data_IF_156032959863
#
_entry.id   IF_156032959863
#
_cell.length_a   1.000
_cell.length_b   1.000
_cell.length_c   1.000
_cell.angle_alpha   90.00
_cell.angle_beta   90.00
_cell.angle_gamma   90.00
#
_symmetry.space_group_name_H-M   'P 1'
#
loop_
_entity.id
_entity.type
_entity.pdbx_description
1 polymer ?
#
# COMPACT_ATOMS: atom_id res chain seq x y z
N UNK A 1 -20.16 23.48 16.43
CA UNK A 1 -19.86 22.36 16.99
C UNK A 1 -21.46 22.71 17.89
N UNK A 2 -21.51 23.66 18.95
CA UNK A 2 -22.77 23.66 19.57
C UNK A 2 -24.15 23.89 19.29
N UNK A 3 -23.98 24.24 17.50
CA UNK A 3 -25.28 25.01 17.30
C UNK A 3 -25.61 23.61 15.75
N UNK A 4 -24.69 22.42 15.45
CA UNK A 4 -25.02 21.65 14.64
C UNK A 4 -25.67 20.58 15.26
N UNK A 5 -25.00 20.18 16.77
CA UNK A 5 -26.09 19.11 17.16
C UNK A 5 -27.13 18.72 17.77
N UNK A 6 -27.91 19.91 18.47
CA UNK A 6 -28.66 19.87 18.61
C UNK A 6 -29.95 20.35 18.17
N UNK A 7 -29.61 20.61 16.54
CA UNK A 7 -30.24 20.42 15.10
C UNK A 7 -30.54 19.32 14.69
N UNK A 8 -29.24 18.74 14.59
CA UNK A 8 -29.72 17.41 14.37
C UNK A 8 -30.50 16.62 14.71
N UNK A 9 -29.77 16.20 16.51
CA UNK A 9 -30.87 15.95 17.18
C UNK A 9 -32.50 16.31 16.52
N UNK A 10 -32.71 17.48 16.60
CA UNK A 10 -34.18 17.83 16.54
C UNK A 10 -34.45 17.32 14.89
N UNK A 11 -33.80 17.02 13.59
CA UNK A 11 -34.06 16.30 12.64
C UNK A 11 -34.47 15.14 12.62
N UNK A 12 -33.40 14.33 13.29
CA UNK A 12 -34.05 12.98 13.95
C UNK A 12 -35.17 12.82 14.97
N UNK A 13 -35.51 13.41 16.02
CA UNK A 13 -37.01 13.59 16.72
C UNK A 13 -38.07 13.82 15.00
N UNK A 14 -37.79 14.72 14.34
CA UNK A 14 -38.95 14.78 13.34
C UNK A 14 -39.15 13.63 12.35
N UNK A 15 -37.78 13.11 12.23
CA UNK A 15 -38.24 11.70 11.27
C UNK A 15 -38.89 10.86 11.84
N UNK A 16 -38.54 10.50 13.24
CA UNK A 16 -39.03 9.06 14.07
C UNK A 16 -40.32 9.66 14.22
N UNK A 17 -40.89 11.23 14.42
CA UNK A 17 -41.86 11.42 14.83
C UNK A 17 -43.03 11.21 13.02
N UNK A 18 -42.10 11.10 11.73
CA UNK A 18 -42.65 10.89 10.50
C UNK A 18 -43.21 9.80 10.51
N UNK A 19 -42.40 8.98 10.47
CA UNK A 19 -42.40 7.48 10.66
C UNK A 19 -42.99 6.85 11.43
N UNK A 20 -43.34 7.44 12.54
CA UNK A 20 -44.12 6.75 13.62
C UNK A 20 -43.48 6.02 14.66
N UNK A 21 -42.34 6.43 14.85
CA UNK A 21 -41.18 5.35 15.45
C UNK A 21 -41.07 5.18 16.46
N UNK A 22 -41.17 3.61 17.12
CA UNK A 22 -41.31 3.47 18.57
C UNK A 22 -40.84 4.36 19.50
N UNK A 23 -39.01 4.60 19.24
CA UNK A 23 -37.93 4.92 19.89
C UNK A 23 -37.36 5.68 19.00
N UNK A 24 -36.79 7.17 19.15
CA UNK A 24 -35.66 7.51 18.59
C UNK A 24 -34.74 7.45 18.98
N UNK A 25 -33.09 6.63 18.31
CA UNK A 25 -31.87 5.97 18.55
C UNK A 25 -30.83 6.15 17.65
N UNK A 26 -31.28 7.43 16.61
CA UNK A 26 -30.07 7.74 16.45
C UNK A 26 -29.31 9.14 17.12
N UNK A 27 -27.79 8.82 16.81
CA UNK A 27 -27.31 9.52 17.53
C UNK A 27 -26.23 10.01 16.64
N UNK A 28 -25.61 11.26 16.43
CA UNK A 28 -25.04 11.89 15.77
C UNK A 28 -23.84 12.29 16.94
N UNK A 29 -22.46 11.76 17.05
CA UNK A 29 -21.37 12.38 17.43
C UNK A 29 -19.95 12.68 16.74
N UNK A 30 -19.68 13.91 17.33
CA UNK A 30 -18.73 14.41 16.46
C UNK A 30 -17.57 13.32 16.53
N UNK A 31 -16.76 12.72 15.11
CA UNK A 31 -15.68 11.74 15.46
C UNK A 31 -14.48 12.37 15.34
N UNK A 32 -14.20 13.54 14.88
CA UNK A 32 -12.78 14.15 14.81
C UNK A 32 -12.96 16.18 14.53
N UNK A 33 -11.57 16.59 14.60
CA UNK A 33 -11.53 17.79 14.38
C UNK A 33 -10.04 17.83 13.77
N UNK A 34 -10.10 17.95 12.75
CA UNK A 34 -8.86 18.26 11.86
C UNK A 34 -8.68 19.81 11.09
N UNK A 35 -7.16 20.04 10.99
CA UNK A 35 -6.91 21.25 10.56
C UNK A 35 -6.44 21.01 8.83
N UNK A 36 -6.51 20.09 8.16
CA UNK A 36 -5.86 19.97 7.21
C UNK A 36 -6.72 18.17 6.96
N UNK A 37 -6.77 17.94 5.66
CA UNK A 37 -7.61 16.78 5.40
C UNK A 37 -7.29 16.74 3.86
N UNK A 38 -7.16 15.56 3.43
CA UNK A 38 -6.91 15.15 1.69
C UNK A 38 -7.78 13.81 1.77
N UNK A 39 -8.91 14.07 0.54
CA UNK A 39 -9.90 13.25 0.65
C UNK A 39 -9.38 12.58 -0.93
N UNK A 40 -9.14 11.32 -1.64
CA UNK A 40 -8.23 10.89 -2.51
C UNK A 40 -10.05 10.18 -3.39
N UNK A 41 -10.28 9.61 -2.74
CA UNK A 41 -11.72 9.35 -2.76
C UNK A 41 -12.18 8.50 -2.01
N UNK A 42 -13.74 7.64 -2.24
CA UNK A 42 -14.48 7.25 -1.60
C UNK A 42 -13.90 6.62 -0.76
N UNK A 43 -13.73 6.28 0.79
CA UNK A 43 -13.34 5.61 2.17
C UNK A 43 -11.97 5.48 1.56
N UNK A 44 -11.17 6.91 0.95
CA UNK A 44 -9.65 6.94 0.82
C UNK A 44 -9.36 8.68 1.26
N UNK A 45 -8.95 8.72 2.48
CA UNK A 45 -8.77 9.89 3.14
C UNK A 45 -7.60 9.69 4.53
N UNK A 46 -6.79 11.34 4.25
CA UNK A 46 -5.60 11.63 5.37
C UNK A 46 -6.32 12.73 6.23
N UNK A 47 -6.24 12.84 7.57
CA UNK A 47 -6.53 13.96 8.11
C UNK A 47 -5.32 14.45 9.06
N UNK A 48 -5.08 15.61 9.62
CA UNK A 48 -4.29 15.87 10.45
C UNK A 48 -5.46 15.84 11.51
N UNK A 49 -5.29 15.45 12.81
CA UNK A 49 -6.55 15.26 13.32
C UNK A 49 -6.32 15.90 15.29
N UNK A 50 -6.46 16.78 15.83
CA UNK A 50 -6.25 17.41 16.42
C UNK A 50 -7.13 16.83 17.72
N UNK A 51 -8.51 16.78 17.33
CA UNK A 51 -9.02 16.08 18.50
C UNK A 51 -9.85 14.87 18.29
N UNK A 52 -10.20 13.37 18.73
CA UNK A 52 -11.17 12.48 18.07
C UNK A 52 -11.76 12.23 19.61
N UNK A 53 -13.35 11.99 19.07
CA UNK A 53 -13.91 11.42 20.06
C UNK A 53 -13.82 12.66 21.20
N UNK A 54 -13.79 13.61 21.49
CA UNK A 54 -13.38 14.31 22.63
C UNK A 54 -12.28 14.33 23.32
N UNK A 55 -11.44 13.63 22.83
CA UNK A 55 -9.85 13.90 23.33
C UNK A 55 -9.30 14.49 22.29
N UNK A 56 -8.79 15.70 23.05
CA UNK A 56 -7.54 16.66 22.53
C UNK A 56 -6.04 16.35 22.73
N UNK A 57 -5.41 16.08 21.72
CA UNK A 57 -4.24 15.84 21.41
C UNK A 57 -2.97 17.15 21.69
N UNK A 58 -2.05 17.38 22.35
CA UNK A 58 -1.00 18.00 22.29
C UNK A 58 -0.61 18.59 20.67
N UNK A 59 -0.46 17.21 20.29
CA UNK A 59 0.63 17.16 18.80
C UNK A 59 -0.69 16.41 18.21
N UNK A 60 -1.30 17.24 16.28
CA UNK A 60 -1.38 16.66 15.86
C UNK A 60 -1.43 14.89 15.18
N UNK A 61 -2.32 14.16 15.51
CA UNK A 61 -1.83 12.67 14.82
C UNK A 61 -2.78 12.50 13.43
N UNK A 62 -2.25 11.96 12.63
CA UNK A 62 -2.75 11.29 11.04
C UNK A 62 -3.55 9.82 11.34
N UNK A 63 -4.80 10.82 10.91
CA UNK A 63 -5.95 9.25 10.98
C UNK A 63 -5.89 9.17 9.54
N UNK A 64 -5.82 7.68 8.91
CA UNK A 64 -5.47 7.30 7.89
C UNK A 64 -6.77 6.36 6.58
N UNK A 65 -7.52 6.20 5.96
CA UNK A 65 -8.26 5.16 5.65
C UNK A 65 -7.93 5.53 4.41
N UNK A 66 -8.23 3.07 4.30
CA UNK A 66 -7.88 2.96 2.94
C UNK A 66 -6.36 3.34 2.12
N UNK A 67 -5.66 4.09 2.77
CA UNK A 67 -3.98 4.21 1.89
C UNK A 67 -3.31 3.16 2.50
N UNK A 68 -2.52 3.25 1.67
CA UNK A 68 -1.44 1.86 1.33
C UNK A 68 -0.71 1.75 2.93
N UNK A 69 -0.44 3.02 3.57
CA UNK A 69 0.44 3.34 4.64
C UNK A 69 0.00 2.61 5.45
N UNK A 70 -1.36 1.95 5.86
CA UNK A 70 -1.94 1.25 6.33
C UNK A 70 -2.43 -0.15 6.31
N UNK A 71 -2.23 -0.42 5.32
CA UNK A 71 -2.59 -1.97 4.39
C UNK A 71 -1.41 -3.07 4.49
N UNK A 72 -1.89 -4.09 5.09
CA UNK A 72 -1.47 -5.36 5.59
C UNK A 72 -0.41 -5.60 4.11
N UNK A 73 -1.05 -5.56 2.92
CA UNK A 73 -0.65 -5.99 1.44
C UNK A 73 0.92 -5.15 1.32
N UNK A 74 1.05 -4.11 1.70
CA UNK A 74 1.62 -2.84 1.56
C UNK A 74 3.54 -3.41 1.83
N UNK A 75 4.41 -3.50 1.59
CA UNK A 75 5.68 -4.08 2.50
C UNK A 75 5.72 -2.73 3.68
N UNK A 76 6.55 -3.21 4.64
CA UNK A 76 6.54 -2.79 6.03
C UNK A 76 7.22 -1.48 5.93
N UNK A 77 8.12 -1.50 5.12
CA UNK A 77 9.63 -0.35 4.78
C UNK A 77 8.84 0.58 4.34
N UNK A 78 8.04 0.32 2.98
CA UNK A 78 7.20 1.17 2.03
C UNK A 78 6.21 2.19 2.91
N UNK A 79 5.17 1.29 3.95
CA UNK A 79 4.27 2.16 4.92
C UNK A 79 4.66 2.97 5.99
N UNK A 80 5.92 2.74 6.02
CA UNK A 80 6.62 3.51 7.03
C UNK A 80 7.14 4.92 6.02
N UNK A 81 7.60 4.50 4.91
CA UNK A 81 8.09 6.00 3.78
C UNK A 81 7.00 6.72 3.78
N UNK A 82 5.88 5.78 3.55
CA UNK A 82 4.68 7.02 3.26
C UNK A 82 3.72 7.28 4.30
N UNK A 83 4.03 7.21 5.02
CA UNK A 83 3.51 7.29 6.68
C UNK A 83 4.21 8.72 6.90
N UNK A 84 5.68 8.66 6.60
CA UNK A 84 6.25 9.85 6.58
C UNK A 84 6.37 11.07 5.55
N UNK A 85 6.34 10.60 4.18
CA UNK A 85 5.71 10.98 3.35
C UNK A 85 4.97 12.04 3.38
N UNK A 86 3.74 11.18 3.96
CA UNK A 86 2.41 12.23 4.73
C UNK A 86 2.83 13.07 5.81
N UNK A 87 3.40 13.00 6.54
CA UNK A 87 3.79 13.67 7.43
C UNK A 87 4.30 15.11 7.28
N UNK A 88 5.28 14.88 6.50
CA UNK A 88 5.68 16.26 5.22
C UNK A 88 4.83 17.03 4.38
N UNK A 89 3.69 16.07 3.53
CA UNK A 89 2.58 16.43 3.34
C UNK A 89 1.87 18.11 3.98
N UNK A 90 1.55 17.36 5.38
CA UNK A 90 0.49 18.21 6.10
C UNK A 90 1.52 19.37 6.77
N UNK A 91 2.96 19.42 6.49
CA UNK A 91 3.37 20.39 6.89
C UNK A 91 4.88 21.23 6.72
N UNK A 92 5.07 20.54 5.67
CA UNK A 92 6.52 20.99 4.72
C UNK A 92 5.79 21.48 3.14
N UNK A 93 6.93 21.52 2.46
CA UNK A 93 6.85 21.83 0.88
C UNK A 93 6.59 20.37 0.15
N UNK A 94 6.52 21.04 -0.94
CA UNK A 94 6.48 20.55 -2.31
C UNK A 94 8.14 19.82 -2.41
N UNK A 95 8.96 20.67 -2.88
CA UNK A 95 10.26 20.15 -2.81
C UNK A 95 10.89 19.43 -1.53
N UNK A 96 10.64 19.48 -0.36
CA UNK A 96 10.87 18.42 0.58
C UNK A 96 10.23 17.26 0.61
N UNK A 97 9.36 17.29 0.02
CA UNK A 97 8.29 15.64 -0.37
C UNK A 97 9.30 15.35 -1.26
N UNK A 98 9.64 15.97 -2.65
CA UNK A 98 10.26 15.64 -3.88
C UNK A 98 11.78 14.80 -3.02
N UNK A 99 12.54 15.93 -2.22
CA UNK A 99 13.79 14.95 -1.55
C UNK A 99 13.49 14.08 -0.87
N UNK A 100 12.85 13.92 -0.23
CA UNK A 100 12.81 12.96 0.54
C UNK A 100 12.05 11.44 -0.26
N UNK A 101 11.41 11.73 -1.37
CA UNK A 101 11.09 10.70 -2.38
C UNK A 101 12.43 10.30 -2.88
N UNK A 102 13.23 10.80 -3.54
CA UNK A 102 14.87 10.41 -3.85
C UNK A 102 15.62 9.82 -2.62
N UNK A 103 15.78 10.33 -1.26
CA UNK A 103 16.30 9.80 -0.32
C UNK A 103 15.24 8.01 0.04
N UNK A 104 14.36 8.28 0.16
CA UNK A 104 13.61 6.70 0.13
C UNK A 104 14.22 5.83 -1.30
N UNK A 105 13.93 6.14 -2.28
CA UNK A 105 15.13 5.32 -3.34
C UNK A 105 16.22 5.01 -3.06
N UNK A 106 16.78 5.95 -2.79
CA UNK A 106 18.25 5.45 -2.62
C UNK A 106 18.60 4.40 -1.55
N UNK A 107 17.27 4.64 -0.07
CA UNK A 107 17.70 3.53 1.18
C UNK A 107 16.54 1.87 0.26
N UNK A 108 15.59 2.43 -0.35
CA UNK A 108 14.95 1.39 -0.86
C UNK A 108 16.11 0.59 -1.62
N UNK A 109 16.99 0.33 -2.45
CA UNK A 109 17.56 -0.11 -3.28
C UNK A 109 18.68 -0.83 -2.17
N UNK A 110 19.22 -0.78 -1.33
CA UNK A 110 19.96 -1.14 -0.20
C UNK A 110 19.11 -2.49 1.19
N UNK A 111 17.42 -2.22 0.87
CA UNK A 111 16.58 -3.48 1.35
C UNK A 111 16.97 -5.05 0.71
N UNK A 112 16.89 -5.64 1.67
CA UNK A 112 16.99 -7.27 0.90
C UNK A 112 15.59 -7.47 0.36
N UNK A 113 15.38 -8.31 -0.67
CA UNK A 113 14.24 -8.45 -1.40
C UNK A 113 13.11 -8.87 -0.22
N UNK A 114 13.39 -9.81 0.93
CA UNK A 114 12.01 -10.26 1.71
C UNK A 114 11.54 -8.68 2.21
N UNK A 115 12.24 -7.75 2.77
CA UNK A 115 11.54 -6.53 3.25
C UNK A 115 10.36 -5.95 2.19
N UNK A 116 11.06 -5.62 0.55
CA UNK A 116 10.27 -4.81 -0.73
C UNK A 116 9.46 -5.79 -0.72
N UNK A 117 9.51 -7.05 -0.23
CA UNK A 117 8.32 -8.13 -1.00
C UNK A 117 7.07 -7.68 -0.87
N UNK A 118 5.90 -7.47 -1.97
CA UNK A 118 4.76 -7.70 -1.31
C UNK A 118 3.92 -8.89 -0.68
N UNK A 119 3.43 -8.90 0.60
CA UNK A 119 2.49 -10.02 1.34
C UNK A 119 1.36 -10.38 0.31
N UNK A 120 0.82 -11.42 0.22
CA UNK A 120 -0.29 -11.71 -0.27
C UNK A 120 -0.54 -13.28 0.46
N UNK A 121 -1.69 -13.94 0.46
CA UNK A 121 -2.14 -15.13 0.37
C UNK A 121 -2.10 -16.33 -0.75
N UNK A 122 -1.76 -17.23 -0.39
CA UNK A 122 -1.57 -17.97 -1.75
C UNK A 122 -3.09 -18.85 -2.02
N UNK A 123 -4.18 -18.04 -2.76
CA UNK A 123 -5.44 -18.95 -2.68
C UNK A 123 -5.46 -19.92 -4.16
N UNK A 124 -6.35 -20.93 -4.46
CA UNK A 124 -5.96 -20.90 -5.44
C UNK A 124 -4.89 -21.55 -6.11
N UNK A 125 -3.94 -21.98 -5.80
CA UNK A 125 -3.22 -22.86 -6.47
C UNK A 125 -2.87 -24.03 -6.87
N UNK A 126 -3.35 -24.49 -7.05
CA UNK A 126 -3.90 -25.95 -7.38
C UNK A 126 -4.85 -25.87 -8.60
N UNK A 127 -5.62 -24.73 -8.60
CA UNK A 127 -6.52 -24.83 -9.53
C UNK A 127 -5.35 -23.81 -10.69
N UNK A 128 -4.67 -23.00 -11.00
CA UNK A 128 -3.92 -22.59 -11.84
C UNK A 128 -2.74 -23.50 -12.45
N UNK A 129 -2.32 -24.54 -11.45
CA UNK A 129 -1.34 -25.38 -12.00
C UNK A 129 -1.88 -26.43 -13.54
N UNK A 130 -0.78 -26.26 -14.32
CA UNK A 130 -0.95 -26.80 -15.40
C UNK A 130 0.09 -27.95 -15.98
N UNK A 131 -0.29 -29.15 -16.34
CA UNK A 131 0.62 -29.98 -16.48
C UNK A 131 2.02 -29.99 -17.87
N UNK A 132 1.26 -29.27 -18.83
CA UNK A 132 2.07 -28.76 -20.25
C UNK A 132 2.68 -27.23 -19.94
N UNK A 133 2.13 -26.52 -19.44
CA UNK A 133 2.96 -25.38 -18.67
C UNK A 133 3.07 -25.21 -16.95
N UNK A 134 4.12 -24.14 -16.49
CA UNK A 134 3.90 -24.12 -14.96
C UNK A 134 3.03 -23.93 -14.32
N UNK A 135 2.24 -22.92 -15.47
CA UNK A 135 0.87 -22.17 -14.89
C UNK A 135 -0.33 -21.96 -15.81
N UNK A 136 -1.48 -21.94 -15.85
CA UNK A 136 -2.41 -21.90 -16.87
C UNK A 136 -2.08 -20.01 -17.41
N UNK A 137 -3.16 -19.76 -18.44
CA UNK A 137 -3.46 -18.29 -18.44
C UNK A 137 -4.53 -17.83 -17.82
N UNK A 138 -3.90 -16.48 -17.50
CA UNK A 138 -5.07 -15.52 -16.79
C UNK A 138 -4.80 -15.92 -14.90
N UNK A 139 -3.90 -16.64 -14.89
CA UNK A 139 -3.13 -17.18 -13.45
C UNK A 139 -2.98 -15.42 -12.62
N UNK A 140 -3.37 -15.29 -11.25
CA UNK A 140 -2.90 -13.82 -10.58
C UNK A 140 -1.11 -13.88 -10.16
N UNK A 141 -0.77 -13.09 -10.87
CA UNK A 141 0.57 -12.49 -10.78
C UNK A 141 1.21 -13.14 -9.42
N UNK A 142 0.93 -13.07 -8.45
CA UNK A 142 1.40 -13.68 -6.91
C UNK A 142 1.23 -15.23 -7.02
N UNK A 143 0.42 -15.93 -7.69
CA UNK A 143 0.10 -17.51 -7.78
C UNK A 143 1.17 -17.56 -8.66
N UNK A 144 1.29 -17.12 -9.83
CA UNK A 144 2.14 -17.42 -10.88
C UNK A 144 3.60 -17.52 -10.58
N UNK A 145 4.30 -16.44 -9.43
CA UNK A 145 4.98 -16.41 -8.94
C UNK A 145 5.14 -17.34 -7.58
N UNK A 146 4.07 -17.79 -7.10
CA UNK A 146 4.02 -19.29 -6.47
C UNK A 146 4.24 -20.44 -7.22
N UNK A 147 3.55 -20.89 -8.23
CA UNK A 147 3.71 -22.06 -8.95
C UNK A 147 5.30 -21.95 -9.33
N UNK A 148 5.92 -20.73 -9.91
CA UNK A 148 7.26 -20.86 -10.42
C UNK A 148 8.43 -20.93 -8.98
N UNK A 149 8.23 -21.00 -8.39
CA UNK A 149 8.56 -21.10 -6.85
C UNK A 149 8.88 -22.56 -6.80
N UNK A 150 7.69 -22.86 -6.41
CA UNK A 150 7.52 -24.52 -6.53
C UNK A 150 8.01 -25.35 -7.76
N UNK A 151 7.60 -24.78 -8.86
CA UNK A 151 8.72 -25.43 -9.97
C UNK A 151 10.35 -25.61 -9.95
N UNK A 152 10.83 -24.32 -9.83
CA UNK A 152 12.17 -24.20 -9.72
C UNK A 152 13.20 -24.72 -8.08
N UNK A 153 11.87 -25.00 -6.86
CA UNK A 153 12.81 -25.44 -5.74
C UNK A 153 12.53 -26.97 -6.02
N UNK A 154 11.78 -27.67 -6.55
CA UNK A 154 11.70 -29.14 -7.32
C UNK A 154 13.29 -28.90 -8.44
N UNK A 155 12.68 -28.47 -9.33
CA UNK A 155 13.82 -28.63 -10.66
C UNK A 155 15.74 -28.90 -10.31
N UNK A 156 15.63 -27.87 -8.95
CA UNK A 156 17.14 -27.54 -8.17
C UNK A 156 17.10 -28.66 -7.54
N UNK A 157 16.64 -29.44 -7.04
CA UNK A 157 16.22 -30.35 -5.57
C UNK A 157 16.66 -29.49 -4.56
N UNK A 158 15.89 -28.52 -3.90
CA UNK A 158 15.81 -27.57 -2.80
C UNK A 158 14.46 -27.45 -1.91
N UNK A 159 14.25 -28.71 -2.22
CA UNK A 159 13.22 -29.15 -1.41
C UNK A 159 13.07 -29.57 0.45
N UNK A 160 13.97 -29.68 0.50
CA UNK A 160 14.93 -29.65 2.07
C UNK A 160 15.26 -27.97 2.69
N UNK A 161 15.26 -27.28 1.80
CA UNK A 161 15.83 -25.89 2.11
C UNK A 161 14.61 -24.91 2.27
N UNK A 162 13.45 -25.04 1.40
CA UNK A 162 12.29 -24.47 0.85
C UNK A 162 11.00 -25.25 0.79
N UNK A 163 10.38 -24.89 1.71
CA UNK A 163 9.02 -25.54 1.55
C UNK A 163 7.86 -24.73 0.22
N UNK A 164 7.18 -26.02 -0.18
CA UNK A 164 6.31 -25.70 -1.54
C UNK A 164 5.44 -25.09 -0.83
N UNK A 165 5.03 -23.94 -1.23
CA UNK A 165 3.54 -23.30 -1.41
C UNK A 165 2.30 -23.54 -1.68
N UNK A 166 1.55 -24.05 -0.77
CA UNK A 166 0.17 -24.81 -0.62
C UNK A 166 -0.56 -23.23 -0.44
N UNK A 167 -2.19 -24.24 -0.99
CA UNK A 167 -3.26 -23.39 -0.86
C UNK A 167 -3.08 -22.97 0.56
N UNK A 168 -3.63 -21.41 0.75
CA UNK A 168 -4.30 -20.60 2.19
C UNK A 168 -2.61 -20.10 2.76
N UNK A 169 -1.69 -20.32 1.85
CA UNK A 169 -0.13 -19.71 3.12
C UNK A 169 -0.21 -18.29 2.82
N UNK A 170 0.41 -17.75 3.63
CA UNK A 170 0.95 -16.44 3.46
C UNK A 170 2.25 -16.14 2.75
N UNK A 171 2.61 -15.97 1.70
CA UNK A 171 3.68 -15.56 0.84
C UNK A 171 4.16 -13.99 0.27
N UNK A 172 5.33 -13.86 -0.09
CA UNK A 172 5.70 -12.75 -0.58
C UNK A 172 5.75 -12.66 -2.04
N UNK A 173 5.73 -11.29 -2.60
CA UNK A 173 5.80 -11.59 -4.08
C UNK A 173 7.00 -10.55 -4.65
N UNK A 174 7.46 -10.95 -5.66
CA UNK A 174 9.14 -9.74 -5.82
C UNK A 174 9.13 -9.64 -7.70
N UNK A 175 9.13 -8.45 -8.22
CA UNK A 175 9.17 -8.17 -9.40
C UNK A 175 10.45 -8.28 -10.09
N UNK A 176 10.90 -9.09 -11.24
CA UNK A 176 11.99 -9.63 -11.30
C UNK A 176 12.44 -8.59 -13.20
N UNK A 177 13.55 -8.19 -12.79
CA UNK A 177 13.85 -7.61 -14.55
C UNK A 177 14.29 -8.98 -15.26
N UNK A 178 13.70 -8.74 -16.70
CA UNK A 178 14.13 -9.63 -17.66
C UNK A 178 15.02 -8.97 -18.78
N UNK A 179 15.68 -9.98 -19.63
CA UNK A 179 16.06 -11.35 -19.71
C UNK A 179 16.43 -11.55 -18.21
N UNK A 180 16.24 -12.87 -17.78
CA UNK A 180 16.46 -13.93 -16.68
C UNK A 180 16.44 -15.46 -16.77
N UNK A 181 17.28 -16.08 -16.28
CA UNK A 181 17.45 -17.34 -15.91
C UNK A 181 15.98 -18.51 -15.88
N UNK A 182 14.91 -17.56 -15.26
CA UNK A 182 13.79 -18.33 -14.92
C UNK A 182 12.68 -17.59 -16.36
N UNK A 183 13.09 -16.86 -17.23
CA UNK A 183 12.85 -16.38 -18.13
C UNK A 183 10.71 -15.66 -18.04
N UNK A 184 11.01 -14.64 -16.34
CA UNK A 184 9.75 -14.48 -16.25
C UNK A 184 10.14 -13.08 -14.98
N UNK A 185 9.19 -13.03 -14.40
CA UNK A 185 8.92 -11.28 -14.12
C UNK A 185 8.95 -11.04 -13.13
N UNK A 186 7.99 -12.37 -12.58
CA UNK A 186 7.70 -12.85 -11.06
C UNK A 186 8.60 -13.74 -10.19
N UNK A 187 8.95 -13.92 -8.94
CA UNK A 187 8.69 -14.82 -8.04
C UNK A 187 7.96 -14.75 -6.88
N UNK A 188 7.77 -15.71 -6.68
CA UNK A 188 6.83 -15.68 -5.20
C UNK A 188 7.42 -16.57 -4.21
N UNK A 189 7.59 -16.37 -2.65
CA UNK A 189 7.97 -16.98 -1.76
C UNK A 189 7.63 -17.50 -0.46
N UNK A 190 8.14 -18.18 0.81
CA UNK A 190 7.37 -17.73 1.85
C UNK A 190 7.57 -17.29 3.12
N UNK A 191 8.92 -17.45 3.51
CA UNK A 191 9.76 -16.75 4.20
C UNK A 191 11.34 -16.28 3.46
N UNK A 192 11.76 -16.77 3.09
CA UNK A 192 13.01 -16.46 2.52
C UNK A 192 13.34 -16.39 0.75
N UNK A 193 13.97 -15.17 0.50
CA UNK A 193 13.89 -14.88 -1.16
C UNK A 193 14.62 -16.06 -1.46
N UNK A 194 14.49 -16.90 -2.61
CA UNK A 194 15.24 -18.18 -3.36
C UNK A 194 16.72 -17.68 -3.38
N UNK A 195 17.31 -17.60 -3.50
CA UNK A 195 18.57 -17.08 -3.46
C UNK A 195 19.34 -18.08 -4.47
N UNK A 196 19.09 -19.66 -3.86
CA UNK A 196 19.58 -20.80 -4.69
C UNK A 196 19.31 -20.89 -5.61
N UNK A 197 18.38 -19.62 -6.08
CA UNK A 197 17.80 -20.62 -8.30
C UNK A 197 18.97 -19.17 -8.73
N UNK A 198 19.61 -18.63 -8.42
CA UNK A 198 20.51 -17.61 -9.01
C UNK A 198 19.91 -16.55 -9.73
N UNK A 199 18.32 -16.05 -8.76
CA UNK A 199 17.97 -15.08 -9.06
C UNK A 199 17.75 -13.29 -8.95
N UNK A 200 18.60 -13.33 -7.59
CA UNK A 200 18.66 -12.19 -6.83
C UNK A 200 19.52 -11.19 -7.13
N UNK A 201 20.50 -10.99 -8.42
CA UNK A 201 20.85 -9.81 -9.12
C UNK A 201 19.64 -9.44 -10.13
N UNK A 202 18.66 -10.13 -10.39
CA UNK A 202 17.53 -9.70 -11.09
C UNK A 202 16.39 -9.18 -10.58
N UNK A 203 16.71 -9.29 -9.21
CA UNK A 203 15.50 -8.23 -8.95
C UNK A 203 15.39 -7.41 -8.82
N UNK A 204 13.96 -6.30 -9.25
CA UNK A 204 13.43 -5.06 -9.98
C UNK A 204 13.43 -4.35 -9.02
N UNK A 205 14.27 -3.38 -8.85
CA UNK A 205 14.14 -2.81 -7.46
C UNK A 205 13.22 -1.44 -7.87
N UNK A 206 13.72 -0.88 -9.05
CA UNK A 206 13.22 0.09 -9.63
C UNK A 206 11.28 0.26 -9.74
N UNK A 207 10.60 -1.29 -10.55
CA UNK A 207 9.49 -1.29 -10.60
C UNK A 207 9.25 -1.67 -9.22
N UNK A 208 9.51 -2.45 -8.56
CA UNK A 208 8.89 -2.93 -7.39
C UNK A 208 9.11 -1.18 -6.40
N UNK A 209 10.20 -0.30 -6.04
CA UNK A 209 9.93 0.61 -5.76
C UNK A 209 8.23 1.59 -6.20
N UNK A 210 8.45 1.85 -7.71
CA UNK A 210 7.57 2.35 -7.93
C UNK A 210 6.07 1.69 -8.06
N UNK A 211 5.84 0.52 -7.52
CA UNK A 211 4.28 -0.28 -7.25
C UNK A 211 3.78 -0.01 -5.94
N UNK A 212 4.96 -0.07 -4.84
CA UNK A 212 4.85 -0.10 -3.70
C UNK A 212 4.94 1.52 -2.85
N UNK A 213 5.86 1.97 -3.38
CA UNK A 213 5.71 3.33 -2.73
C UNK A 213 5.14 4.75 -3.81
N UNK A 214 5.66 4.44 -5.30
CA UNK A 214 5.18 5.78 -6.04
C UNK A 214 3.95 5.94 -6.17
N UNK A 215 3.92 4.81 -7.10
CA UNK A 215 2.09 5.03 -7.16
C UNK A 215 1.00 5.10 -6.30
N UNK A 216 1.28 4.69 -4.94
CA UNK A 216 0.47 5.38 -3.97
C UNK A 216 0.51 6.60 -3.42
N UNK A 217 1.66 6.93 -3.29
CA UNK A 217 1.76 8.53 -3.06
C UNK A 217 1.82 9.35 -3.95
N UNK A 218 1.81 8.90 -5.64
CA UNK A 218 1.30 10.12 -6.64
C UNK A 218 -0.44 10.38 -6.43
N UNK A 219 -0.72 8.74 -6.75
CA UNK A 219 -2.44 9.34 -6.48
C UNK A 219 -2.89 10.29 -5.71
N UNK A 220 -2.01 10.64 -4.03
CA UNK A 220 -2.43 11.38 -2.89
C UNK A 220 -1.34 12.96 -3.14
N UNK A 221 -0.51 13.04 -3.99
CA UNK A 221 0.00 14.23 -4.21
C UNK A 221 -0.54 14.60 -5.72
N UNK A 222 -1.12 13.97 -6.76
CA UNK A 222 -2.32 14.68 -7.54
C UNK A 222 -3.22 15.58 -7.39
N UNK A 223 -3.68 15.04 -6.14
CA UNK A 223 -5.21 15.52 -5.19
C UNK A 223 -4.51 16.84 -4.77
N UNK A 224 -3.40 17.09 -4.44
CA UNK A 224 -2.98 18.23 -3.71
C UNK A 224 -2.37 18.66 -5.15
N UNK A 225 -2.27 18.43 -5.85
CA UNK A 225 -1.40 19.12 -7.79
C UNK A 225 -0.06 19.18 -6.75
N UNK A 226 0.41 18.41 -6.60
CA UNK A 226 1.70 18.21 -6.02
C UNK A 226 2.74 16.96 -7.08
N UNK A 227 3.64 17.24 -7.25
CA UNK A 227 4.36 15.67 -8.36
C UNK A 227 5.19 15.05 -7.42
N UNK A 228 5.89 13.89 -7.97
CA UNK A 228 6.42 12.84 -7.17
C UNK A 228 7.70 13.34 -8.08
N UNK A 229 8.00 14.29 -8.91
CA UNK A 229 9.20 14.16 -9.39
C UNK A 229 9.61 16.26 -10.06
N UNK A 230 10.81 16.49 -9.91
CA UNK A 230 10.96 18.02 -10.16
C UNK A 230 10.46 18.11 -12.07
N UNK A 231 9.39 18.57 -12.16
CA UNK A 231 9.14 19.14 -13.50
C UNK A 231 10.19 20.12 -13.98
N UNK A 232 10.86 20.00 -14.71
CA UNK A 232 12.02 20.76 -15.63
C UNK A 232 11.03 22.16 -15.65
N UNK A 233 10.87 23.10 -14.91
CA UNK A 233 10.37 24.23 -15.64
C UNK A 233 11.21 25.23 -16.49
N UNK A 234 10.50 25.56 -17.67
CA UNK A 234 11.16 26.49 -18.55
C UNK A 234 11.70 27.78 -17.93
N UNK A 235 11.56 27.85 -16.97
CA UNK A 235 12.08 29.22 -16.31
C UNK A 235 13.32 28.91 -15.32
N UNK A 236 13.37 27.75 -14.88
CA UNK A 236 14.70 27.32 -14.43
C UNK A 236 15.71 26.81 -15.58
N UNK A 237 15.64 27.42 -16.83
CA UNK A 237 16.80 27.47 -18.05
C UNK A 237 16.93 28.99 -18.10
N UNK A 238 16.32 30.15 -17.42
CA UNK A 238 16.59 31.10 -17.66
C UNK A 238 16.95 31.61 -16.70
N UNK A 239 17.27 31.20 -15.35
CA UNK A 239 18.24 31.67 -14.31
C UNK A 239 19.50 31.10 -14.61
#
# INVERSE_FOLDING_TARGET
EMEFEPYIESCYQELADYVNAYDQKMVMARENIADRGIWTAKKRYILNVWDSEGVRYEEPKLKMMGIEAVKSSTPAPCRTMIKDALKLMMSGTEDEVISYIEDCRAKFKKLPPEEISFPRSATNVTKYSAHSTIYAKGTPIHIRGALLFNHYVKKHKLDNKYSLIQNGEKIKFCYLKKPNIIHENIISFIQDFPHDIGITKYVDYDLQFEKSFLEPLKAILDAIGWSVEKTANLESFFT
#
